data_IF_856960994257
#
_entry.id   IF_856960994257
#
_cell.length_a   1.000
_cell.length_b   1.000
_cell.length_c   1.000
_cell.angle_alpha   90.00
_cell.angle_beta   90.00
_cell.angle_gamma   90.00
#
_symmetry.space_group_name_H-M   'P 1'
#
loop_
_entity.id
_entity.type
_entity.pdbx_description
1 polymer ?
#
# COMPACT_ATOMS: atom_id res chain seq x y z
N UNK A 1 27.00 1.81 -12.51
CA UNK A 1 25.91 1.28 -11.88
C UNK A 1 24.52 2.32 -12.16
N UNK A 2 23.68 1.97 -12.96
CA UNK A 2 22.68 3.12 -13.58
C UNK A 2 22.07 3.10 -11.77
N UNK A 3 21.84 4.94 -12.07
CA UNK A 3 21.06 5.70 -11.12
C UNK A 3 19.48 5.15 -11.12
N UNK A 4 18.97 5.77 -9.84
CA UNK A 4 17.27 4.95 -9.51
C UNK A 4 16.17 5.49 -10.93
N UNK A 5 16.93 6.47 -11.10
CA UNK A 5 15.95 7.20 -12.60
C UNK A 5 15.89 6.79 -13.58
N UNK A 6 17.51 5.97 -13.59
CA UNK A 6 17.41 5.31 -15.14
C UNK A 6 16.30 4.20 -15.72
N UNK A 7 15.96 4.30 -17.07
CA UNK A 7 15.02 3.19 -17.10
C UNK A 7 15.62 1.96 -18.23
N UNK A 8 15.49 0.71 -17.66
CA UNK A 8 16.02 -0.50 -18.35
C UNK A 8 15.69 -0.37 -19.75
N UNK A 9 16.27 -0.58 -21.17
CA UNK A 9 15.96 -0.02 -22.36
C UNK A 9 16.22 -2.16 -22.69
N UNK A 10 16.95 -3.12 -22.48
CA UNK A 10 17.05 -4.58 -22.49
C UNK A 10 16.02 -5.22 -22.72
N UNK A 11 15.56 -5.95 -22.65
CA UNK A 11 14.55 -7.57 -22.47
C UNK A 11 14.50 -7.81 -20.85
N UNK A 12 13.73 -8.19 -20.34
CA UNK A 12 14.11 -8.50 -19.29
C UNK A 12 14.53 -9.87 -19.23
N UNK A 13 15.17 -10.24 -18.10
CA UNK A 13 15.52 -11.82 -18.31
C UNK A 13 14.66 -13.00 -17.95
N UNK A 14 13.76 -12.29 -17.05
CA UNK A 14 12.40 -13.12 -16.98
C UNK A 14 11.51 -12.66 -17.59
N UNK A 15 10.38 -13.92 -17.91
CA UNK A 15 9.23 -13.80 -18.78
C UNK A 15 8.07 -13.50 -17.80
N UNK A 16 8.26 -13.06 -16.68
CA UNK A 16 7.06 -12.93 -16.25
C UNK A 16 5.88 -12.67 -16.39
N UNK A 17 4.50 -13.02 -16.08
CA UNK A 17 3.33 -12.98 -16.73
C UNK A 17 2.37 -11.93 -16.31
N UNK A 18 2.76 -12.09 -14.52
CA UNK A 18 2.17 -10.85 -13.50
C UNK A 18 2.63 -11.02 -12.17
N UNK A 19 2.31 -9.83 -11.08
CA UNK A 19 2.26 -9.87 -9.87
C UNK A 19 1.27 -10.58 -9.25
N UNK A 20 1.71 -11.88 -8.36
CA UNK A 20 0.49 -13.47 -8.86
C UNK A 20 -0.07 -13.05 -7.22
N UNK A 21 0.36 -12.83 -6.34
CA UNK A 21 0.08 -12.58 -5.03
C UNK A 21 0.90 -12.21 -3.89
N UNK A 22 1.03 -10.97 -2.36
CA UNK A 22 1.31 -11.14 -1.66
C UNK A 22 1.06 -12.63 -0.52
N UNK A 23 2.40 -12.72 0.88
CA UNK A 23 2.06 -13.77 1.77
C UNK A 23 1.48 -12.34 3.05
N UNK A 24 0.52 -13.48 3.95
CA UNK A 24 0.76 -12.89 5.23
C UNK A 24 1.21 -13.54 6.30
N UNK A 25 1.25 -13.81 7.32
CA UNK A 25 1.75 -14.98 8.63
C UNK A 25 0.68 -14.33 9.67
N UNK A 26 0.26 -15.77 10.34
CA UNK A 26 -1.20 -15.12 10.96
C UNK A 26 -1.13 -16.22 12.63
N UNK A 27 -1.10 -16.05 13.62
CA UNK A 27 -1.01 -17.13 14.38
C UNK A 27 -1.99 -18.03 14.60
N UNK A 28 -3.05 -17.51 14.33
CA UNK A 28 -4.53 -18.63 14.79
C UNK A 28 -5.55 -18.46 13.16
N UNK A 29 -5.53 -19.21 12.50
CA UNK A 29 -5.90 -18.75 11.15
C UNK A 29 -7.61 -18.76 11.44
N UNK A 30 -8.43 -18.88 12.09
CA UNK A 30 -9.90 -19.19 12.43
C UNK A 30 -9.98 -18.20 12.63
N UNK A 31 -9.10 -17.49 13.60
CA UNK A 31 -9.49 -16.03 14.40
C UNK A 31 -8.90 -15.09 13.00
N UNK A 32 -8.31 -15.07 12.67
CA UNK A 32 -7.96 -14.08 11.15
C UNK A 32 -9.04 -14.12 9.94
N UNK A 33 -9.13 -15.50 9.68
CA UNK A 33 -10.25 -15.75 8.75
C UNK A 33 -11.56 -14.78 9.46
N UNK A 34 -12.09 -14.76 10.55
CA UNK A 34 -13.24 -13.95 11.56
C UNK A 34 -12.49 -12.80 10.90
N UNK A 35 -11.57 -12.07 11.61
CA UNK A 35 -11.18 -10.70 11.21
C UNK A 35 -11.26 -10.29 9.81
N UNK A 36 -11.01 -10.78 9.21
CA UNK A 36 -10.69 -10.22 7.50
C UNK A 36 -12.07 -10.81 7.21
N UNK A 37 -12.98 -11.54 7.21
CA UNK A 37 -14.37 -11.75 6.59
C UNK A 37 -15.61 -10.22 7.76
N UNK A 38 -15.52 -10.58 8.56
CA UNK A 38 -16.20 -9.73 9.62
C UNK A 38 -15.86 -8.16 9.86
N UNK A 39 -14.61 -7.84 10.04
CA UNK A 39 -14.05 -6.55 10.30
C UNK A 39 -13.60 -5.81 9.03
N UNK A 40 -13.20 -6.59 8.02
CA UNK A 40 -12.34 -5.69 6.72
C UNK A 40 -13.23 -6.01 5.46
N UNK A 41 -14.45 -7.12 5.82
CA UNK A 41 -15.36 -7.71 4.77
C UNK A 41 -14.52 -7.85 3.34
N UNK A 42 -13.30 -8.53 3.45
CA UNK A 42 -12.40 -9.47 2.45
C UNK A 42 -12.99 -10.59 2.23
N UNK A 43 -13.15 -10.88 0.81
CA UNK A 43 -13.21 -11.96 0.21
C UNK A 43 -12.42 -13.72 0.49
N UNK A 44 -12.61 -14.54 1.67
CA UNK A 44 -12.06 -15.36 2.05
C UNK A 44 -12.19 -17.01 1.42
N UNK A 45 -11.41 -17.95 0.55
CA UNK A 45 -11.37 -19.07 0.18
C UNK A 45 -10.08 -19.71 1.56
N UNK A 46 -10.05 -21.18 1.28
CA UNK A 46 -9.42 -21.92 2.23
C UNK A 46 -9.38 -23.22 1.42
N UNK A 47 -7.70 -22.68 0.52
CA UNK A 47 -7.74 -24.30 -0.07
C UNK A 47 -6.96 -25.30 0.88
N UNK A 48 -6.84 -25.09 2.41
CA UNK A 48 -6.02 -26.16 3.04
C UNK A 48 -6.21 -26.05 4.20
N UNK A 49 -5.97 -27.08 5.52
CA UNK A 49 -5.90 -26.79 6.77
C UNK A 49 -5.43 -25.65 7.27
N UNK A 50 -4.12 -25.26 6.39
CA UNK A 50 -3.31 -24.14 7.55
C UNK A 50 -3.30 -23.23 6.95
N UNK A 51 -4.17 -22.77 5.56
CA UNK A 51 -3.79 -21.64 5.02
C UNK A 51 -4.99 -21.26 3.78
N UNK A 52 -5.35 -19.71 4.22
CA UNK A 52 -6.75 -18.83 3.49
C UNK A 52 -5.84 -18.36 1.93
N UNK A 53 -7.02 -18.15 1.50
CA UNK A 53 -6.87 -16.98 0.62
C UNK A 53 -7.44 -15.35 0.37
N UNK A 54 -7.35 -14.50 0.40
CA UNK A 54 -7.51 -13.71 1.06
C UNK A 54 -7.76 -11.96 0.00
N UNK A 55 -8.51 -12.00 -0.53
CA UNK A 55 -9.04 -11.12 -1.79
C UNK A 55 -10.01 -9.65 -1.87
N UNK A 56 -9.92 -8.96 -2.31
CA UNK A 56 -11.00 -7.62 -2.41
C UNK A 56 -11.23 -6.72 -4.22
N UNK A 57 -12.06 -6.67 -5.13
CA UNK A 57 -11.97 -6.14 -6.00
C UNK A 57 -11.02 -6.10 -7.06
N UNK A 58 -10.24 -6.91 -6.71
CA UNK A 58 -8.72 -7.22 -7.74
C UNK A 58 -8.22 -8.32 -7.68
N UNK A 59 -7.53 -8.22 -8.24
CA UNK A 59 -7.04 -10.15 -9.34
C UNK A 59 -5.48 -10.24 -8.78
N UNK A 60 -5.60 -9.45 -7.26
CA UNK A 60 -4.25 -9.43 -6.73
C UNK A 60 -5.19 -10.50 -5.20
N UNK A 61 -4.33 -11.40 -4.79
CA UNK A 61 -4.64 -11.86 -3.76
C UNK A 61 -3.63 -12.13 -2.55
N UNK A 62 -3.81 -11.99 -1.19
CA UNK A 62 -2.86 -12.84 -0.10
C UNK A 62 -2.69 -14.31 0.37
N UNK A 63 -1.86 -15.20 0.08
CA UNK A 63 -1.97 -16.17 0.90
C UNK A 63 -1.30 -15.81 2.26
N UNK A 64 -2.81 -16.48 3.23
CA UNK A 64 -2.17 -16.24 4.89
C UNK A 64 -2.07 -17.37 4.85
N UNK A 65 -1.01 -17.33 5.83
CA UNK A 65 -0.65 -18.78 6.30
C UNK A 65 -0.34 -18.86 8.14
N UNK A 66 -0.31 -20.02 8.48
CA UNK A 66 -0.68 -20.22 9.98
C UNK A 66 0.68 -20.63 10.17
N UNK A 67 1.42 -19.72 10.78
CA UNK A 67 2.62 -20.06 11.83
C UNK A 67 2.65 -19.80 12.61
N UNK A 68 1.60 -19.77 14.27
CA UNK A 68 2.07 -20.07 15.17
C UNK A 68 2.99 -18.50 16.14
N UNK A 69 3.44 -17.59 15.10
CA UNK A 69 3.87 -16.48 15.29
C UNK A 69 3.51 -15.26 14.89
N UNK A 70 3.48 -14.38 15.38
CA UNK A 70 3.51 -12.96 15.27
C UNK A 70 3.84 -12.54 13.94
N UNK A 71 3.18 -11.82 13.10
CA UNK A 71 3.91 -11.15 11.69
C UNK A 71 4.86 -10.17 11.96
N UNK A 72 5.92 -10.53 11.49
CA UNK A 72 7.23 -9.71 11.91
C UNK A 72 7.15 -8.18 10.97
N UNK A 73 6.11 -7.72 10.37
CA UNK A 73 5.85 -6.83 9.39
C UNK A 73 6.15 -5.77 10.18
N UNK A 74 6.96 -4.49 9.60
CA UNK A 74 6.91 -3.42 9.88
C UNK A 74 5.86 -2.47 9.56
N UNK A 75 5.49 -1.37 10.26
CA UNK A 75 4.60 -0.12 9.60
C UNK A 75 5.06 0.14 7.93
N UNK A 76 6.44 0.22 7.63
CA UNK A 76 6.50 0.07 6.48
C UNK A 76 6.11 -0.91 5.14
N UNK A 77 6.15 -1.70 5.86
CA UNK A 77 6.15 -2.69 4.68
C UNK A 77 4.80 -2.99 4.82
N UNK A 78 3.36 -2.09 4.93
CA UNK A 78 2.06 -2.30 5.58
C UNK A 78 1.59 -2.59 4.21
N UNK A 79 0.18 -3.19 4.28
CA UNK A 79 -1.01 -3.40 2.72
C UNK A 79 -1.86 -1.99 3.11
N UNK A 80 -1.97 -1.62 1.61
CA UNK A 80 -2.99 -0.60 1.98
C UNK A 80 -4.51 -1.16 1.17
N UNK A 81 -5.23 -0.45 1.94
CA UNK A 81 -6.41 -0.72 1.84
C UNK A 81 -7.66 0.68 1.55
N UNK A 82 -7.72 1.18 0.16
CA UNK A 82 -8.80 2.18 -0.04
C UNK A 82 -9.72 1.79 0.32
N UNK A 83 -10.46 3.14 1.09
CA UNK A 83 -12.02 2.81 1.39
C UNK A 83 -13.19 4.46 0.83
N UNK A 84 -11.75 4.75 -0.18
CA UNK A 84 -12.60 6.04 -1.18
C UNK A 84 -12.91 7.28 -1.01
N UNK A 85 -12.80 7.71 0.35
CA UNK A 85 -12.85 8.94 0.67
C UNK A 85 -12.65 9.53 1.88
N UNK A 86 -11.80 10.25 2.33
CA UNK A 86 -11.51 11.17 3.57
C UNK A 86 -12.17 10.41 4.62
N UNK A 87 -13.70 11.19 4.50
CA UNK A 87 -14.96 10.59 5.55
C UNK A 87 -14.68 9.57 5.68
N UNK A 88 -15.16 8.05 5.16
CA UNK A 88 -14.48 6.86 4.80
C UNK A 88 -13.15 6.28 5.94
N UNK A 89 -12.24 7.31 5.84
CA UNK A 89 -11.19 7.04 6.61
C UNK A 89 -11.37 7.33 8.03
N UNK A 90 -12.22 8.68 8.47
CA UNK A 90 -12.16 8.59 9.63
C UNK A 90 -13.18 8.14 10.07
N UNK A 91 -14.08 7.89 9.50
CA UNK A 91 -14.73 6.49 10.00
C UNK A 91 -14.82 5.06 10.26
N UNK A 92 -14.08 4.71 9.58
CA UNK A 92 -13.22 3.49 9.52
C UNK A 92 -12.50 3.28 10.83
N UNK A 93 -11.28 4.45 10.95
CA UNK A 93 -10.76 4.98 12.55
C UNK A 93 -11.39 4.97 13.79
N UNK A 94 -12.35 5.08 13.41
CA UNK A 94 -13.67 5.26 14.63
C UNK A 94 -14.50 4.00 14.94
N UNK A 95 -14.71 2.76 14.06
CA UNK A 95 -15.23 1.41 14.16
C UNK A 95 -13.93 0.67 14.69
N UNK A 96 -12.39 1.14 14.08
CA UNK A 96 -11.71 0.05 14.86
C UNK A 96 -11.14 0.42 15.74
N UNK A 97 -11.16 1.35 16.77
CA UNK A 97 -10.95 2.31 17.97
C UNK A 97 -12.14 1.68 18.59
N UNK A 98 -13.33 1.68 18.46
CA UNK A 98 -14.56 0.68 19.27
C UNK A 98 -14.36 -0.78 19.19
N UNK A 99 -13.85 -1.20 18.07
CA UNK A 99 -13.47 -2.89 18.01
C UNK A 99 -12.12 -3.44 18.66
N UNK A 100 -11.13 -2.01 19.13
CA UNK A 100 -9.64 -2.42 19.05
C UNK A 100 -9.63 -3.48 20.35
N UNK A 101 -10.38 -3.48 21.34
CA UNK A 101 -10.05 -4.48 22.47
C UNK A 101 -10.86 -5.94 22.12
N UNK A 102 -11.87 -5.98 21.61
CA UNK A 102 -12.63 -7.02 21.05
C UNK A 102 -11.38 -8.16 20.16
N UNK A 103 -10.99 -7.24 19.09
CA UNK A 103 -10.44 -8.13 18.16
C UNK A 103 -9.39 -8.29 18.86
N UNK A 104 -8.60 -7.46 19.39
CA UNK A 104 -6.89 -7.41 19.92
C UNK A 104 -5.81 -6.50 19.05
N UNK A 105 -6.92 -5.79 17.97
CA UNK A 105 -5.84 -4.85 17.63
C UNK A 105 -4.45 -3.92 18.61
N UNK A 106 -3.43 -4.16 18.28
CA UNK A 106 -2.44 -3.50 19.10
C UNK A 106 -2.59 -2.09 18.64
N UNK A 107 -1.68 -1.75 17.89
CA UNK A 107 -1.54 -0.48 17.31
C UNK A 107 -2.53 0.08 15.98
N UNK A 108 -3.50 1.27 16.73
CA UNK A 108 -3.80 2.30 15.63
C UNK A 108 -3.34 4.01 15.30
N UNK A 109 -3.19 4.47 14.97
CA UNK A 109 -2.28 5.55 14.45
C UNK A 109 -3.47 6.25 14.32
N UNK A 110 -3.32 8.05 14.45
CA UNK A 110 -4.26 8.98 14.42
C UNK A 110 -4.48 9.07 12.69
N UNK A 111 -5.20 9.25 11.91
CA UNK A 111 -5.76 9.52 10.29
C UNK A 111 -4.68 10.88 9.71
N UNK A 112 -4.09 10.88 9.36
CA UNK A 112 -3.02 12.48 8.86
C UNK A 112 -3.77 12.28 7.11
N UNK A 113 -3.63 13.71 6.81
CA UNK A 113 -3.49 14.51 5.35
C UNK A 113 -2.28 14.33 5.20
N UNK A 114 -1.10 13.28 4.64
CA UNK A 114 0.37 13.16 4.11
C UNK A 114 0.21 12.35 2.52
N UNK A 115 1.43 13.51 1.92
CA UNK A 115 1.71 12.64 0.90
C UNK A 115 0.64 12.74 -0.35
N UNK A 116 -0.21 13.86 0.08
CA UNK A 116 -1.73 14.23 -1.34
C UNK A 116 -2.41 12.93 -1.20
N UNK A 117 -2.44 12.07 0.17
CA UNK A 117 -3.61 11.19 0.27
C UNK A 117 -3.81 11.24 1.81
N UNK A 118 -5.23 10.76 2.35
CA UNK A 118 -5.49 11.26 3.68
C UNK A 118 -5.64 9.74 4.37
N UNK A 119 -4.65 9.03 5.26
CA UNK A 119 -4.76 7.80 5.59
C UNK A 119 -4.18 7.63 7.05
N UNK A 120 -4.19 6.34 8.04
CA UNK A 120 -3.66 6.03 8.98
C UNK A 120 -3.89 4.60 8.96
N UNK A 121 -2.84 4.22 9.86
CA UNK A 121 -1.98 2.67 10.16
C UNK A 121 -2.91 2.39 11.10
N UNK A 122 -2.86 0.52 10.94
CA UNK A 122 -3.40 -0.08 12.23
C UNK A 122 -2.50 -2.00 12.35
N UNK A 123 -2.50 -2.30 13.27
CA UNK A 123 -2.20 -3.73 13.25
C UNK A 123 -3.21 -4.97 13.47
N UNK A 124 -3.17 -5.48 12.33
CA UNK A 124 -4.43 -6.79 12.81
C UNK A 124 -3.97 -7.37 14.08
N UNK A 125 -5.10 -8.30 14.47
CA UNK A 125 -4.70 -9.31 15.68
C UNK A 125 -2.99 -10.34 15.90
N UNK A 126 -2.70 -10.44 14.67
CA UNK A 126 -1.42 -11.25 13.99
C UNK A 126 -0.42 -10.41 14.28
N UNK A 127 0.04 -9.03 14.12
CA UNK A 127 0.38 -8.42 13.91
C UNK A 127 0.82 -7.76 12.27
N UNK A 128 -0.05 -8.24 11.35
CA UNK A 128 0.17 -7.55 9.98
C UNK A 128 -0.62 -6.07 9.77
N UNK A 129 0.85 -5.37 9.12
CA UNK A 129 0.32 -3.84 9.68
C UNK A 129 -0.35 -3.88 7.81
N UNK A 130 -1.46 -2.32 8.28
CA UNK A 130 -2.58 -2.16 7.30
C UNK A 130 -2.48 -0.80 6.98
N UNK A 131 -3.08 -0.04 6.12
CA UNK A 131 -3.27 1.02 5.95
C UNK A 131 -4.56 1.28 5.36
N UNK A 132 -5.44 1.65 5.88
CA UNK A 132 -6.79 2.88 5.56
C UNK A 132 -6.07 4.03 4.87
N UNK A 133 -6.95 4.06 3.50
CA UNK A 133 -6.45 4.84 2.60
C UNK A 133 -7.60 5.61 1.98
N UNK A 134 -7.71 6.75 1.92
CA UNK A 134 -8.35 7.30 0.20
C UNK A 134 -7.25 7.63 -0.59
N UNK A 135 -7.60 6.93 -1.73
CA UNK A 135 -7.12 6.99 -2.95
C UNK A 135 -7.90 7.82 -4.39
N UNK A 136 -6.97 8.36 -5.26
CA UNK A 136 -7.99 8.46 -6.42
C UNK A 136 -8.64 7.49 -7.14
N UNK A 137 -9.35 7.50 -8.31
CA UNK A 137 -9.82 6.74 -8.73
C UNK A 137 -9.06 5.85 -9.56
N UNK A 138 -8.87 4.61 -9.26
CA UNK A 138 -7.89 3.21 -10.02
C UNK A 138 -6.73 3.39 -8.89
N UNK A 139 -6.66 3.90 -7.76
CA UNK A 139 -5.83 4.30 -6.44
C UNK A 139 -3.97 4.40 -7.12
N UNK A 140 -2.89 3.51 -6.61
CA UNK A 140 -1.55 3.96 -7.47
C UNK A 140 -1.61 3.41 -8.31
N UNK A 141 -2.53 2.49 -9.03
CA UNK A 141 -2.35 2.06 -10.44
C UNK A 141 -2.63 3.34 -11.52
N UNK A 142 -3.32 4.17 -10.95
CA UNK A 142 -3.34 5.62 -11.80
C UNK A 142 -1.99 6.40 -12.15
N UNK A 143 -0.85 6.12 -11.35
CA UNK A 143 0.41 6.85 -11.37
C UNK A 143 1.08 6.38 -12.72
N UNK A 144 1.22 5.24 -12.86
CA UNK A 144 1.51 4.31 -14.39
C UNK A 144 1.05 5.65 -15.79
N UNK A 145 0.13 6.17 -15.67
CA UNK A 145 -0.49 7.17 -16.82
C UNK A 145 -0.06 8.76 -16.62
N UNK A 146 0.23 8.57 -15.37
CA UNK A 146 0.52 10.66 -15.07
C UNK A 146 2.34 10.49 -15.33
N UNK A 147 2.61 10.78 -16.41
CA UNK A 147 3.90 11.33 -16.96
C UNK A 147 4.75 12.11 -15.45
N UNK A 148 3.64 13.04 -14.43
CA UNK A 148 4.07 13.68 -13.61
C UNK A 148 4.66 13.06 -12.16
N UNK A 149 4.14 11.88 -12.18
CA UNK A 149 4.16 11.11 -11.31
C UNK A 149 5.33 9.83 -11.64
N UNK A 150 6.42 9.93 -12.72
CA UNK A 150 7.25 9.54 -12.98
C UNK A 150 8.31 10.13 -13.31
N UNK A 151 9.37 9.91 -12.13
CA UNK A 151 11.13 10.17 -12.56
C UNK A 151 11.74 9.52 -13.31
N UNK A 152 11.52 8.65 -13.93
CA UNK A 152 11.91 7.42 -14.90
C UNK A 152 12.66 8.63 -15.91
N UNK A 153 13.85 8.68 -16.22
CA UNK A 153 14.65 9.37 -16.91
C UNK A 153 14.39 11.37 -16.25
N UNK A 154 14.44 11.53 -15.40
CA UNK A 154 14.34 12.59 -14.67
C UNK A 154 15.82 12.31 -13.88
N UNK A 155 16.67 12.64 -14.14
CA UNK A 155 18.08 12.54 -13.52
C UNK A 155 18.61 13.96 -12.96
N UNK A 156 17.63 15.02 -13.07
CA UNK A 156 17.70 16.19 -12.40
C UNK A 156 17.38 15.91 -10.74
N UNK A 157 16.55 14.58 -10.46
CA UNK A 157 16.48 14.27 -9.67
C UNK A 157 17.09 13.35 -8.73
N UNK A 158 18.48 12.51 -9.53
CA UNK A 158 18.92 11.58 -9.34
C UNK A 158 20.32 12.44 -7.81
N UNK A 159 20.13 12.18 -6.92
CA UNK A 159 21.02 12.20 -5.53
C UNK A 159 20.38 13.21 -4.52
N UNK A 160 19.14 13.76 -4.59
CA UNK A 160 18.13 14.23 -4.09
C UNK A 160 17.89 13.67 -2.83
N UNK A 161 18.68 14.04 -1.41
CA UNK A 161 18.82 13.31 -0.15
C UNK A 161 17.91 14.83 0.26
N UNK A 162 16.56 14.10 0.62
CA UNK A 162 15.76 15.58 1.02
C UNK A 162 15.31 14.83 2.54
N UNK A 163 14.24 15.46 2.82
CA UNK A 163 13.17 15.35 4.04
C UNK A 163 12.38 13.76 2.96
N UNK A 164 12.27 13.02 3.33
CA UNK A 164 11.23 12.03 2.68
C UNK A 164 10.09 12.21 3.03
N UNK A 165 9.60 13.08 3.73
CA UNK A 165 8.27 13.67 3.57
C UNK A 165 7.58 14.52 2.72
N UNK A 166 8.46 15.24 2.04
CA UNK A 166 8.29 16.15 0.94
C UNK A 166 8.91 15.73 -0.78
N UNK A 167 10.06 14.56 -0.85
CA UNK A 167 10.81 13.66 -1.87
C UNK A 167 10.14 12.97 -2.57
N UNK A 168 8.46 13.42 -3.08
CA UNK A 168 8.12 12.41 -3.70
C UNK A 168 6.65 13.15 -4.14
N UNK A 169 6.08 12.10 -5.68
CA UNK A 169 5.50 12.78 -6.73
C UNK A 169 4.06 12.93 -6.14
N UNK A 170 2.98 12.16 -5.28
CA UNK A 170 2.56 12.63 -4.73
C UNK A 170 2.28 14.10 -4.02
N UNK A 171 3.21 14.31 -3.32
CA UNK A 171 2.88 16.09 -2.96
C UNK A 171 3.04 16.94 -3.99
N UNK A 172 2.13 17.96 -3.92
CA UNK A 172 1.66 18.72 -5.08
C UNK A 172 2.86 19.38 -5.27
N UNK A 173 3.33 20.23 -4.60
CA UNK A 173 4.63 21.18 -4.48
C UNK A 173 5.90 20.35 -5.19
N UNK A 174 6.46 18.91 -4.43
CA UNK A 174 7.25 18.23 -5.61
C UNK A 174 7.05 17.79 -6.91
N UNK A 175 5.68 17.40 -7.09
CA UNK A 175 4.69 17.23 -8.29
C UNK A 175 5.10 18.24 -9.56
N UNK A 176 4.78 19.65 -8.88
CA UNK A 176 5.35 20.84 -9.61
C UNK A 176 6.46 21.05 -10.39
N UNK A 177 7.78 20.69 -9.27
CA UNK A 177 8.81 20.86 -9.77
C UNK A 177 9.33 19.06 -11.18
N UNK A 178 8.25 18.57 -11.07
CA UNK A 178 8.56 17.36 -11.68
C UNK A 178 8.15 17.94 -13.70
N UNK A 179 6.72 18.33 -13.29
CA UNK A 179 5.90 19.27 -14.23
C UNK A 179 7.19 20.38 -14.49
N UNK A 180 7.74 21.34 -14.11
CA UNK A 180 8.41 22.18 -14.59
C UNK A 180 9.94 21.55 -15.53
N UNK A 181 10.47 20.51 -15.44
CA UNK A 181 11.65 19.79 -15.98
C UNK A 181 11.19 18.84 -17.15
N UNK A 182 10.19 18.07 -17.23
CA UNK A 182 9.33 17.93 -18.48
C UNK A 182 9.02 19.11 -19.23
N UNK A 183 8.16 20.06 -18.64
CA UNK A 183 7.95 20.99 -19.65
C UNK A 183 9.39 22.02 -20.31
N UNK A 184 10.23 21.86 -19.58
CA UNK A 184 11.84 22.37 -19.88
C UNK A 184 12.26 21.29 -21.18
N UNK A 185 11.99 20.32 -21.10
CA UNK A 185 12.65 19.46 -21.89
C UNK A 185 11.63 19.01 -23.07
N UNK A 186 10.68 19.17 -23.09
CA UNK A 186 9.79 19.06 -24.18
C UNK A 186 9.71 20.74 -25.14
N UNK A 187 10.40 21.95 -24.65
CA UNK A 187 10.74 22.91 -25.67
C UNK A 187 12.31 22.39 -26.31
N UNK A 188 13.53 22.22 -25.75
CA UNK A 188 14.45 21.59 -25.96
C UNK A 188 14.76 21.23 -27.69
#
# INVERSE_FOLDING_TARGET
MPGITDKYAGQPVLKVQRLGHGTLEVVDLARSRRFYEEVLGLEVIQPSSRSMMIRLNTNHAYAVVETGKESSMTMLAHNGLDVGSEEEVHAAHKKLLELKDEWGLKTITEPRHMHGDTSFYFTDPDGNWWEIVAVRENGYAADFADRERDLTGLHEFDGEAGNVNFSHTHDPNFRARVREVLDAKSRA
#
